data_IF_385456601137
#
_entry.id   IF_385456601137
#
_cell.length_a   1.000
_cell.length_b   1.000
_cell.length_c   1.000
_cell.angle_alpha   90.00
_cell.angle_beta   90.00
_cell.angle_gamma   90.00
#
_symmetry.space_group_name_H-M   'P 1'
#
loop_
_entity.id
_entity.type
_entity.pdbx_description
1 polymer ?
#
# COMPACT_ATOMS: atom_id res chain seq x y z
N UNK A 1 19.20 26.03 7.72
CA UNK A 1 17.83 25.31 7.96
C UNK A 1 17.88 24.72 9.38
N UNK A 2 17.03 24.48 10.29
CA UNK A 2 17.15 23.58 11.12
C UNK A 2 17.49 21.98 11.35
N UNK A 3 17.94 21.37 11.50
CA UNK A 3 18.35 19.88 12.29
C UNK A 3 17.30 19.05 12.15
N UNK A 4 16.53 18.49 11.73
CA UNK A 4 15.51 17.27 12.25
C UNK A 4 16.22 16.99 13.65
N UNK A 5 15.21 16.11 14.49
CA UNK A 5 15.24 15.96 15.42
C UNK A 5 15.72 13.99 15.01
N UNK A 6 17.14 13.60 15.59
CA UNK A 6 16.74 11.60 15.36
C UNK A 6 16.80 11.17 16.67
N UNK A 7 15.94 10.33 16.82
CA UNK A 7 15.12 9.94 17.96
C UNK A 7 14.82 8.32 18.03
N UNK A 8 14.93 7.90 18.84
CA UNK A 8 14.81 6.21 19.59
C UNK A 8 13.58 5.67 18.30
N UNK A 9 12.57 4.47 18.21
CA UNK A 9 12.01 4.25 18.27
C UNK A 9 10.63 3.98 18.87
N UNK A 10 11.31 3.90 20.55
CA UNK A 10 10.66 4.34 21.73
C UNK A 10 9.94 5.42 22.08
N UNK A 11 10.86 6.27 21.63
CA UNK A 11 10.78 8.00 21.58
C UNK A 11 9.65 8.04 20.68
N UNK A 12 9.34 7.54 19.61
CA UNK A 12 8.86 7.91 18.20
C UNK A 12 7.40 7.60 18.94
N UNK A 13 7.42 6.16 19.48
CA UNK A 13 6.03 5.71 19.93
C UNK A 13 5.31 6.65 20.99
N UNK A 14 6.08 7.23 21.65
CA UNK A 14 5.48 7.87 22.35
C UNK A 14 5.08 9.41 22.48
N UNK A 15 5.16 9.55 20.80
CA UNK A 15 4.52 10.38 20.20
C UNK A 15 3.14 10.23 19.86
N UNK A 16 2.95 8.95 19.84
CA UNK A 16 1.06 8.49 19.51
C UNK A 16 0.45 8.75 20.45
N UNK A 17 -1.00 9.26 20.72
CA UNK A 17 -1.53 9.43 21.81
C UNK A 17 -2.85 8.74 21.41
N UNK A 18 -3.62 8.32 22.67
CA UNK A 18 -4.64 7.82 22.91
C UNK A 18 -6.19 8.12 21.37
N UNK A 19 -6.82 7.86 20.66
CA UNK A 19 -7.41 8.16 19.80
C UNK A 19 -7.01 8.78 18.32
N UNK A 20 -5.82 8.95 18.44
CA UNK A 20 -5.03 9.78 17.70
C UNK A 20 -5.49 8.68 15.67
N UNK A 21 -5.55 9.69 14.70
CA UNK A 21 -5.45 8.58 13.43
C UNK A 21 -3.74 8.33 13.03
N UNK A 22 -3.34 7.55 12.94
CA UNK A 22 -2.29 7.01 12.17
C UNK A 22 -2.46 6.11 10.75
N UNK A 23 -1.43 6.96 10.07
CA UNK A 23 -1.06 6.40 8.43
C UNK A 23 0.08 5.52 8.74
N UNK A 24 0.39 4.50 7.94
CA UNK A 24 1.28 3.73 7.77
C UNK A 24 1.69 3.64 6.37
N UNK A 25 3.26 4.08 5.97
CA UNK A 25 3.43 3.24 4.55
C UNK A 25 3.80 2.37 4.41
N UNK A 26 4.46 1.72 3.54
CA UNK A 26 4.22 0.27 2.85
C UNK A 26 3.22 -0.16 2.16
N UNK A 27 3.85 -1.62 1.05
CA UNK A 27 2.90 -2.03 0.15
C UNK A 27 3.35 -3.73 0.35
N UNK A 28 2.44 -4.58 0.48
CA UNK A 28 2.39 -5.76 1.08
C UNK A 28 3.47 -5.95 2.19
N UNK A 29 4.95 -6.55 1.54
CA UNK A 29 6.03 -6.92 2.53
C UNK A 29 7.16 -5.44 2.75
N UNK A 30 7.19 -4.57 1.61
CA UNK A 30 7.95 -3.66 1.28
C UNK A 30 7.84 -2.33 1.73
N UNK A 31 8.65 -1.90 1.66
CA UNK A 31 8.82 -0.81 2.43
C UNK A 31 7.96 -0.12 3.90
N UNK A 32 7.81 -1.37 4.51
CA UNK A 32 7.07 -1.11 6.06
C UNK A 32 8.24 -0.37 6.98
N UNK A 33 7.83 0.41 7.68
CA UNK A 33 8.26 0.98 9.04
C UNK A 33 8.17 0.40 10.06
N UNK A 34 9.31 -1.29 10.05
CA UNK A 34 9.07 -1.81 11.10
C UNK A 34 9.22 -1.64 12.57
N UNK A 35 10.62 -0.74 12.69
CA UNK A 35 11.04 -0.30 14.03
C UNK A 35 10.22 0.48 14.74
N UNK A 36 9.35 1.47 14.08
CA UNK A 36 8.35 2.07 14.11
C UNK A 36 6.83 1.72 15.03
N UNK A 37 6.59 0.67 14.10
CA UNK A 37 5.32 -0.69 14.09
C UNK A 37 5.81 -1.44 15.56
N UNK A 38 6.91 -1.98 15.66
CA UNK A 38 7.02 -2.90 16.74
C UNK A 38 7.18 -1.77 17.88
N UNK A 39 7.96 -0.84 18.12
CA UNK A 39 8.48 0.29 19.10
C UNK A 39 6.73 0.23 19.89
N UNK A 40 6.05 0.77 18.72
CA UNK A 40 4.58 1.01 19.40
C UNK A 40 3.75 0.17 19.72
N UNK A 41 3.74 -1.52 18.82
CA UNK A 41 3.30 -2.60 19.99
C UNK A 41 3.80 -2.75 21.13
N UNK A 42 4.79 -3.35 21.15
CA UNK A 42 5.59 -3.35 22.71
C UNK A 42 5.02 -2.09 23.78
N UNK A 43 5.05 -1.06 23.65
CA UNK A 43 4.35 0.40 24.30
C UNK A 43 3.19 -0.11 24.50
N UNK A 44 2.29 -0.71 23.43
CA UNK A 44 0.71 -0.82 24.03
C UNK A 44 0.94 -1.77 24.54
N UNK A 45 1.43 -2.86 24.41
CA UNK A 45 1.68 -4.46 25.58
C UNK A 45 1.88 -3.83 26.87
N UNK A 46 2.85 -3.26 27.15
CA UNK A 46 3.74 -2.56 28.33
C UNK A 46 2.66 -1.87 29.32
N UNK A 47 1.80 -1.13 28.67
CA UNK A 47 1.42 -0.08 29.28
C UNK A 47 -0.57 -0.17 28.98
N UNK A 48 -0.26 -0.81 28.09
CA UNK A 48 -2.09 -0.28 27.29
C UNK A 48 -2.50 0.77 26.73
N UNK A 49 -1.56 1.43 26.56
CA UNK A 49 -1.58 2.57 25.07
C UNK A 49 -0.07 2.54 24.41
N UNK A 50 -0.72 3.51 22.91
CA UNK A 50 -1.68 4.00 22.82
C UNK A 50 -2.82 2.98 22.51
N UNK A 51 -4.66 3.54 23.08
CA UNK A 51 -5.83 2.87 22.79
C UNK A 51 -6.48 3.79 21.66
N UNK A 52 -7.44 3.37 21.30
CA UNK A 52 -8.60 4.03 20.46
C UNK A 52 -7.80 4.16 19.43
N UNK A 53 -6.99 3.95 18.34
CA UNK A 53 -6.25 4.07 17.49
C UNK A 53 -7.13 4.51 16.26
N UNK A 54 -7.43 5.05 15.18
CA UNK A 54 -7.83 4.60 14.34
C UNK A 54 -5.91 4.55 12.56
N UNK A 55 -6.49 3.13 12.46
CA UNK A 55 -5.19 2.77 11.24
C UNK A 55 -5.58 3.16 10.24
N UNK A 56 -4.67 3.73 9.00
CA UNK A 56 -5.49 4.05 8.25
C UNK A 56 -4.04 3.62 7.02
N UNK A 57 -4.35 3.19 5.84
CA UNK A 57 -3.50 2.66 5.23
C UNK A 57 -4.08 2.06 3.74
N UNK A 58 -3.33 2.54 2.65
CA UNK A 58 -3.82 2.36 1.24
C UNK A 58 -3.89 0.73 0.76
N UNK A 59 -2.30 0.09 0.53
CA UNK A 59 -2.22 -1.32 0.29
C UNK A 59 -2.00 -1.90 2.02
N UNK A 60 -2.08 -3.41 1.95
CA UNK A 60 -1.92 -4.04 2.90
C UNK A 60 -0.63 -4.61 2.91
N UNK A 61 -0.02 -4.18 4.60
CA UNK A 61 1.25 -4.40 4.84
C UNK A 61 1.24 -6.01 5.65
N UNK A 62 2.83 -6.40 5.69
CA UNK A 62 3.06 -7.60 6.37
C UNK A 62 3.11 -8.65 5.79
N UNK A 63 3.38 -9.94 6.18
CA UNK A 63 3.85 -11.08 5.77
C UNK A 63 3.09 -12.50 6.49
N UNK A 64 1.49 -11.72 7.14
CA UNK A 64 0.62 -12.59 7.68
C UNK A 64 1.29 -13.12 8.73
N UNK A 65 2.44 -13.27 9.76
CA UNK A 65 3.66 -13.54 10.35
C UNK A 65 3.69 -12.66 11.71
N UNK A 66 2.64 -11.88 11.93
CA UNK A 66 2.78 -10.73 13.21
C UNK A 66 3.67 -9.27 12.42
N UNK A 67 4.16 -9.28 11.29
CA UNK A 67 4.80 -8.22 10.75
C UNK A 67 3.94 -7.05 10.31
N UNK A 68 4.77 -6.21 9.55
CA UNK A 68 3.62 -5.22 9.23
C UNK A 68 2.04 -4.65 10.11
N UNK A 69 0.81 -4.82 8.86
CA UNK A 69 -0.37 -4.37 10.31
C UNK A 69 -0.54 -5.17 10.92
N UNK A 70 -0.17 -6.32 10.95
CA UNK A 70 -0.37 -7.54 12.15
C UNK A 70 0.27 -6.37 13.80
N UNK A 71 1.02 -5.78 13.88
CA UNK A 71 1.51 -5.03 14.61
C UNK A 71 0.49 -4.00 15.56
N UNK A 72 0.00 -3.53 14.86
CA UNK A 72 -1.84 -2.96 15.69
C UNK A 72 -3.37 -3.77 15.76
N UNK A 73 -3.08 -5.63 15.77
CA UNK A 73 -4.02 -5.98 15.67
C UNK A 73 -4.71 -6.32 17.33
N UNK A 74 -4.15 -5.61 17.58
CA UNK A 74 -4.32 -5.51 19.83
C UNK A 74 -6.05 -5.41 19.64
N UNK A 75 -6.93 -5.83 20.90
CA UNK A 75 -7.58 -5.29 21.13
C UNK A 75 -7.58 -4.49 22.38
N UNK A 76 -8.49 -3.21 21.92
CA UNK A 76 -8.14 -2.03 22.88
C UNK A 76 -7.21 -1.05 22.26
N UNK A 77 -5.98 -0.93 21.15
CA UNK A 77 -5.11 -0.45 20.53
C UNK A 77 -5.92 0.35 19.12
N UNK A 78 -6.47 -0.91 18.50
CA UNK A 78 -7.34 0.42 17.67
C UNK A 78 -8.89 0.02 18.23
N UNK A 79 -9.22 0.99 17.82
CA UNK A 79 -11.01 1.00 17.57
C UNK A 79 -11.56 1.00 15.96
N UNK A 80 -10.59 1.76 14.89
CA UNK A 80 -11.16 2.03 13.70
C UNK A 80 -9.98 1.56 12.79
N UNK A 81 -10.40 0.93 11.66
CA UNK A 81 -9.50 0.91 10.46
C UNK A 81 -9.85 1.40 9.33
N UNK A 82 -9.35 1.59 8.64
CA UNK A 82 -9.40 2.25 6.98
C UNK A 82 -8.62 1.63 6.01
N UNK A 83 -8.71 0.58 5.27
CA UNK A 83 -7.78 0.07 4.61
C UNK A 83 -8.32 -0.48 3.51
N UNK A 84 -7.04 -0.42 2.04
CA UNK A 84 -7.45 -1.00 1.13
C UNK A 84 -7.36 -2.38 0.76
N UNK A 85 -6.65 -3.02 1.90
CA UNK A 85 -6.57 -4.80 1.45
C UNK A 85 -6.23 -5.13 2.86
N UNK A 86 -6.97 -6.46 3.30
CA UNK A 86 -6.90 -7.04 4.69
C UNK A 86 -6.34 -7.98 4.85
N UNK A 87 -5.70 -8.81 3.79
CA UNK A 87 -5.16 -10.18 3.58
C UNK A 87 -3.95 -10.49 4.85
N UNK A 88 -2.89 -9.11 4.52
CA UNK A 88 -1.98 -8.87 4.77
C UNK A 88 -1.62 -8.98 6.46
N UNK A 89 -2.71 -8.46 7.05
CA UNK A 89 -2.51 -8.52 9.02
C UNK A 89 -4.01 -9.43 9.46
N UNK A 90 -4.09 -10.70 9.29
CA UNK A 90 -4.85 -11.23 10.29
C UNK A 90 -5.44 -11.03 10.66
N UNK A 91 -4.54 -10.88 12.14
CA UNK A 91 -4.88 -10.28 13.70
C UNK A 91 -5.85 -8.67 13.90
N UNK A 92 -5.40 -8.05 12.26
CA UNK A 92 -6.78 -6.85 12.19
C UNK A 92 -8.18 -7.26 11.67
N UNK A 93 -7.66 -8.78 11.07
CA UNK A 93 -9.04 -9.10 9.92
C UNK A 93 -9.74 -10.04 11.24
N UNK A 94 -9.14 -10.72 12.42
CA UNK A 94 -9.64 -11.26 13.76
C UNK A 94 -10.74 -10.24 14.14
N UNK A 95 -10.30 -9.26 14.62
CA UNK A 95 -10.85 -8.55 15.24
C UNK A 95 -11.71 -7.23 14.26
N UNK A 96 -11.83 -7.28 13.04
CA UNK A 96 -12.51 -6.64 12.51
C UNK A 96 -14.31 -7.75 12.57
N UNK A 97 -13.70 -9.45 12.26
CA UNK A 97 -14.57 -10.43 11.99
C UNK A 97 -15.58 -10.66 13.12
N UNK A 98 -14.87 -10.30 14.79
CA UNK A 98 -15.28 -10.25 15.83
C UNK A 98 -15.91 -9.68 16.43
N UNK A 99 -16.29 -7.92 15.41
CA UNK A 99 -16.89 -6.67 15.75
C UNK A 99 -16.23 -5.82 16.63
N UNK A 100 -15.08 -6.28 17.26
CA UNK A 100 -14.28 -5.68 17.91
C UNK A 100 -13.90 -3.78 17.52
N UNK A 101 -13.81 -3.78 16.51
CA UNK A 101 -13.36 -2.84 15.67
C UNK A 101 -14.27 -2.17 14.75
N UNK A 102 -14.42 -1.19 14.20
CA UNK A 102 -14.70 -0.20 12.78
C UNK A 102 -14.38 -0.81 11.99
N UNK A 103 -14.38 -1.56 10.73
CA UNK A 103 -13.77 -1.79 9.76
C UNK A 103 -14.17 -1.43 8.35
N UNK A 104 -13.32 -0.86 7.86
CA UNK A 104 -13.84 0.00 6.22
C UNK A 104 -12.90 -1.08 5.08
N UNK A 105 -13.16 -1.53 3.81
CA UNK A 105 -12.30 -1.71 2.99
C UNK A 105 -13.01 -0.32 2.05
N UNK A 106 -11.65 0.53 1.41
CA UNK A 106 -11.96 0.90 0.57
C UNK A 106 -10.99 0.63 -0.73
N UNK A 107 -11.34 1.21 -1.69
CA UNK A 107 -10.71 1.05 -3.22
C UNK A 107 -8.86 1.76 -2.65
N UNK A 108 -7.93 0.67 -3.08
CA UNK A 108 -6.99 1.30 -2.63
C UNK A 108 -6.42 2.10 -3.29
N UNK A 109 -6.44 2.72 -4.46
CA UNK A 109 -6.34 3.68 -5.34
C UNK A 109 -7.41 4.42 -5.10
N UNK A 110 -8.22 5.11 -3.89
CA UNK A 110 -9.33 5.62 -4.16
C UNK A 110 -8.54 6.37 -2.50
N UNK A 111 -7.84 5.19 -1.71
CA UNK A 111 -7.01 6.17 -0.37
C UNK A 111 -5.87 6.42 -0.87
N UNK A 112 -5.07 6.18 -1.97
CA UNK A 112 -3.85 6.81 -1.99
C UNK A 112 -3.90 8.32 -3.02
N UNK A 113 -5.13 8.30 -3.40
CA UNK A 113 -6.14 9.98 -3.88
C UNK A 113 -6.61 10.68 -2.45
N UNK A 114 -6.93 10.36 -1.80
CA UNK A 114 -7.50 10.38 -0.32
C UNK A 114 -6.43 11.27 0.07
N UNK A 115 -5.37 10.67 0.56
CA UNK A 115 -3.66 11.10 0.87
C UNK A 115 -3.73 12.37 0.22
N UNK A 116 -3.50 12.99 -0.61
CA UNK A 116 -3.90 14.59 -1.53
C UNK A 116 -4.53 15.17 -1.28
N UNK A 117 -5.85 14.69 -1.28
CA UNK A 117 -7.18 15.69 -0.88
C UNK A 117 -7.35 16.00 0.35
N UNK A 118 -6.84 15.39 1.57
CA UNK A 118 -6.67 15.76 2.80
C UNK A 118 -5.25 16.45 2.90
N UNK A 119 -4.04 16.71 2.34
CA UNK A 119 -3.14 17.03 2.22
C UNK A 119 -3.53 18.96 1.42
N UNK A 120 -4.54 19.04 0.47
CA UNK A 120 -5.15 20.15 0.40
C UNK A 120 -6.38 20.70 0.71
N UNK A 121 -6.63 19.68 2.03
CA UNK A 121 -7.96 20.79 2.77
C UNK A 121 -9.23 20.59 1.94
N UNK A 122 -9.03 19.10 0.98
CA UNK A 122 -10.35 19.10 0.05
C UNK A 122 -11.31 18.08 1.10
N UNK A 123 -12.60 18.63 1.03
CA UNK A 123 -13.75 17.79 1.66
C UNK A 123 -13.67 16.31 1.53
N UNK A 124 -12.88 15.24 0.57
CA UNK A 124 -12.65 14.07 0.36
C UNK A 124 -12.22 14.09 -0.88
N UNK A 125 -11.94 12.62 -1.41
CA UNK A 125 -11.60 12.47 -2.95
C UNK A 125 -13.61 11.81 -3.22
N UNK A 126 -13.12 12.67 -4.75
CA UNK A 126 -14.93 12.60 -5.18
C UNK A 126 -14.46 11.58 -6.81
N UNK A 127 -14.98 10.36 -6.94
CA UNK A 127 -14.68 9.65 -8.34
C UNK A 127 -15.82 8.80 -8.69
N UNK A 128 -15.93 8.26 -9.28
CA UNK A 128 -16.39 7.20 -10.29
C UNK A 128 -16.26 5.60 -9.80
N UNK A 129 -14.75 5.41 -9.07
CA UNK A 129 -13.99 4.31 -8.54
C UNK A 129 -14.96 3.92 -7.45
N UNK A 130 -15.75 2.80 -7.10
CA UNK A 130 -16.23 2.44 -6.14
C UNK A 130 -17.84 1.79 -6.80
N UNK A 131 -18.58 2.80 -7.53
CA UNK A 131 -19.64 2.76 -7.97
C UNK A 131 -20.39 1.28 -8.51
N UNK A 132 -21.63 0.94 -7.91
CA UNK A 132 -21.73 -0.57 -7.94
C UNK A 132 -21.18 -1.61 -7.46
N UNK A 133 -19.75 -1.26 -6.63
CA UNK A 133 -19.29 -2.47 -5.74
C UNK A 133 -19.80 -2.65 -4.08
N UNK A 134 -18.96 -3.30 -3.75
CA UNK A 134 -19.14 -3.19 -2.14
C UNK A 134 -19.21 -1.50 -1.69
N UNK A 135 -18.23 -0.99 -1.74
CA UNK A 135 -18.00 0.54 -1.77
C UNK A 135 -18.85 1.61 -1.99
N UNK A 136 -19.79 1.01 -2.68
CA UNK A 136 -21.28 1.93 -3.27
C UNK A 136 -21.53 2.00 -1.86
N UNK A 137 -22.37 3.13 -1.51
CA UNK A 137 -23.26 3.25 -0.26
C UNK A 137 -24.68 2.21 -0.48
N UNK A 138 -25.15 2.04 -1.04
CA UNK A 138 -26.13 1.31 -2.20
C UNK A 138 -26.13 -0.19 -1.63
N UNK A 139 -24.68 -0.26 -1.54
CA UNK A 139 -24.04 -1.89 -1.14
C UNK A 139 -23.07 -2.07 0.23
N UNK A 140 -23.46 -1.13 0.86
CA UNK A 140 -22.42 -1.29 2.28
C UNK A 140 -21.63 0.20 2.44
N UNK A 141 -21.36 0.91 1.63
CA UNK A 141 -20.47 1.88 1.93
C UNK A 141 -18.80 1.62 2.16
N UNK A 142 -18.28 0.26 1.70
CA UNK A 142 -17.19 -0.48 2.27
C UNK A 142 -16.91 -0.78 3.95
N UNK A 143 -17.99 -0.91 4.73
CA UNK A 143 -18.13 -1.55 5.52
C UNK A 143 -17.92 -2.75 5.90
N UNK A 144 -17.30 -3.28 6.80
CA UNK A 144 -16.97 -4.59 6.55
C UNK A 144 -18.19 -5.61 7.78
N UNK A 145 -18.08 -4.59 8.97
CA UNK A 145 -19.11 -5.13 9.79
C UNK A 145 -20.13 -4.55 10.87
N UNK A 146 -20.62 -5.43 11.41
CA UNK A 146 -22.35 -4.75 11.97
C UNK A 146 -21.98 -3.45 13.03
N UNK A 147 -20.65 -3.36 13.79
CA UNK A 147 -20.19 -2.56 14.83
C UNK A 147 -19.80 -1.11 13.54
N UNK A 148 -19.21 -1.17 12.84
CA UNK A 148 -19.18 -0.10 11.60
C UNK A 148 -20.20 0.54 11.37
N UNK A 149 -20.69 1.60 11.90
CA UNK A 149 -22.01 2.33 11.68
C UNK A 149 -21.70 3.87 10.87
N UNK A 150 -20.59 4.51 10.93
CA UNK A 150 -20.23 5.87 10.09
C UNK A 150 -20.31 5.80 8.68
N UNK A 151 -21.27 6.36 8.16
CA UNK A 151 -21.08 6.50 6.65
C UNK A 151 -19.48 7.43 6.06
N UNK A 152 -18.38 6.64 5.79
CA UNK A 152 -17.30 7.77 4.94
C UNK A 152 -17.54 7.61 3.82
N UNK A 153 -18.40 6.94 2.85
CA UNK A 153 -18.67 7.24 1.75
C UNK A 153 -20.24 7.74 1.09
N UNK A 154 -20.56 8.36 0.42
CA UNK A 154 -21.41 9.08 0.22
C UNK A 154 -21.65 8.64 -1.61
N UNK A 155 -22.53 8.98 -1.98
CA UNK A 155 -23.63 9.12 -3.40
C UNK A 155 -23.97 10.43 -3.69
N UNK A 156 -23.02 10.90 -4.50
CA UNK A 156 -23.07 12.39 -4.68
C UNK A 156 -23.62 12.60 -6.37
N UNK A 157 -24.27 13.33 -6.59
CA UNK A 157 -24.52 14.02 -8.01
C UNK A 157 -24.30 15.17 -8.25
N UNK A 158 -23.12 14.97 -9.22
CA UNK A 158 -22.56 16.65 -9.47
C UNK A 158 -22.94 16.42 -11.28
N UNK A 159 -23.93 17.48 -11.75
CA UNK A 159 -24.12 17.71 -12.78
C UNK A 159 -24.51 16.57 -13.46
N UNK A 160 -25.23 16.11 -12.93
CA UNK A 160 -26.10 14.81 -13.77
C UNK A 160 -25.48 13.46 -13.48
N UNK A 161 -24.27 13.68 -13.37
CA UNK A 161 -23.76 11.99 -13.23
C UNK A 161 -23.17 11.42 -11.53
N UNK A 162 -23.73 10.48 -11.57
CA UNK A 162 -23.24 9.95 -10.12
C UNK A 162 -21.71 9.88 -9.93
N UNK A 163 -21.67 10.15 -8.83
CA UNK A 163 -20.39 9.92 -8.17
C UNK A 163 -20.29 9.26 -6.44
N UNK A 164 -18.27 8.83 -6.21
CA UNK A 164 -18.73 8.67 -4.63
C UNK A 164 -17.50 9.63 -3.80
N UNK A 165 -18.57 10.25 -3.08
CA UNK A 165 -17.28 11.05 -1.97
C UNK A 165 -17.04 10.34 -1.08
N UNK A 166 -15.59 9.99 -0.73
CA UNK A 166 -15.12 9.33 0.49
C UNK A 166 -14.40 10.72 1.32
N UNK A 167 -14.63 10.92 2.17
CA UNK A 167 -14.62 12.05 2.93
C UNK A 167 -13.51 11.59 3.73
N UNK A 168 -12.96 12.87 3.82
CA UNK A 168 -11.87 13.07 4.01
C UNK A 168 -11.78 13.26 5.70
N UNK A 169 -10.62 12.68 6.11
CA UNK A 169 -9.89 12.75 7.77
C UNK A 169 -9.16 13.40 8.37
N UNK A 170 -8.77 13.98 9.38
CA UNK A 170 -7.31 14.80 9.61
C UNK A 170 -6.29 13.35 10.25
N UNK A 171 -5.10 13.15 9.91
CA UNK A 171 -4.14 12.20 10.90
C UNK A 171 -3.36 13.04 11.68
N UNK A 172 -3.30 12.44 12.68
CA UNK A 172 -2.13 12.88 13.66
C UNK A 172 -1.04 12.51 13.64
N UNK A 173 -0.33 11.35 13.16
CA UNK A 173 0.99 10.85 12.90
C UNK A 173 0.99 10.08 11.53
N UNK A 174 1.80 9.71 10.88
CA UNK A 174 2.37 9.06 9.96
C UNK A 174 3.82 8.46 10.34
N UNK A 175 4.21 7.67 9.99
CA UNK A 175 5.02 6.30 9.56
C UNK A 175 5.44 5.67 8.53
N UNK A 176 6.56 6.42 7.99
CA UNK A 176 7.14 6.41 6.73
C UNK A 176 8.63 5.46 7.03
N UNK A 177 8.73 5.07 5.46
CA UNK A 177 10.14 4.53 5.64
C UNK A 177 10.65 4.89 4.21
N UNK A 178 11.74 5.28 4.42
CA UNK A 178 12.61 6.43 3.33
C UNK A 178 14.13 5.35 3.68
N UNK A 179 14.72 5.85 2.48
CA UNK A 179 16.45 5.04 2.73
C UNK A 179 17.19 5.54 3.17
N UNK A 180 17.33 6.68 2.95
CA UNK A 180 18.71 7.93 3.69
C UNK A 180 17.65 8.93 3.91
N UNK A 181 18.05 9.59 5.14
CA UNK A 181 17.61 10.83 5.64
C UNK A 181 19.39 12.02 5.69
N UNK A 182 18.70 12.83 5.07
CA UNK A 182 20.06 13.96 5.62
C UNK A 182 19.49 14.58 6.72
N UNK A 183 20.77 15.58 7.35
CA UNK A 183 20.80 16.37 8.69
C UNK A 183 19.58 17.38 8.78
N UNK A 184 19.13 17.68 7.67
CA UNK A 184 17.80 18.73 7.88
C UNK A 184 16.45 18.06 7.47
N UNK A 185 16.62 16.58 7.59
CA UNK A 185 15.17 16.01 7.77
C UNK A 185 13.98 15.45 5.86
N UNK A 186 15.33 15.91 5.30
CA UNK A 186 15.09 15.43 3.80
C UNK A 186 15.15 13.97 3.49
N UNK A 187 14.27 13.09 3.07
CA UNK A 187 14.84 11.82 2.93
C UNK A 187 14.00 11.40 1.52
N UNK A 188 15.08 10.33 0.62
CA UNK A 188 15.00 9.43 -0.14
C UNK A 188 14.28 7.96 0.25
N UNK A 189 13.82 7.89 -0.93
CA UNK A 189 13.36 6.23 -1.12
C UNK A 189 13.74 5.62 -2.57
N UNK A 190 15.01 5.80 -2.81
CA UNK A 190 15.53 5.33 -4.07
C UNK A 190 16.36 3.90 -3.45
N UNK A 191 16.32 3.39 -2.54
CA UNK A 191 16.59 1.90 -2.08
C UNK A 191 15.19 1.15 -1.96
N UNK A 192 14.12 1.84 -2.19
CA UNK A 192 12.86 1.21 -1.60
C UNK A 192 12.90 0.41 -3.53
N UNK A 193 11.56 -0.10 -3.10
CA UNK A 193 10.57 -0.80 -4.38
C UNK A 193 10.19 0.51 -5.46
N UNK A 194 9.59 1.53 -4.56
CA UNK A 194 8.97 2.90 -5.17
C UNK A 194 8.40 3.77 -4.15
N UNK A 195 8.18 4.93 -4.53
CA UNK A 195 8.07 5.89 -3.74
C UNK A 195 6.31 5.39 -2.66
N UNK A 196 5.94 4.92 -3.61
CA UNK A 196 3.91 4.65 -2.62
C UNK A 196 3.52 6.18 -2.49
N UNK A 197 3.20 5.75 -1.70
CA UNK A 197 2.88 7.12 -0.94
C UNK A 197 3.14 8.16 -0.10
N UNK A 198 4.70 7.44 0.13
CA UNK A 198 5.04 8.85 1.50
C UNK A 198 5.22 10.31 1.10
N UNK A 199 4.95 10.61 -0.31
CA UNK A 199 5.22 11.99 -0.43
C UNK A 199 3.25 12.81 0.09
N UNK A 200 2.90 11.83 -0.35
CA UNK A 200 1.23 12.50 0.33
C UNK A 200 0.80 12.12 1.44
N UNK A 201 1.53 11.12 2.21
CA UNK A 201 0.85 10.87 3.40
C UNK A 201 1.62 11.57 4.29
N UNK A 202 3.01 12.59 4.45
CA UNK A 202 3.72 13.25 5.04
C UNK A 202 3.09 14.41 4.88
N UNK A 203 2.62 14.72 3.35
CA UNK A 203 1.76 16.27 3.46
C UNK A 203 0.42 16.83 4.15
N UNK A 204 -0.44 15.00 3.70
CA UNK A 204 -1.62 14.82 4.53
C UNK A 204 -1.65 15.07 6.28
N UNK A 205 -0.25 14.65 6.79
CA UNK A 205 -0.64 14.18 7.86
C UNK A 205 -0.15 15.73 8.42
N UNK A 206 1.45 16.10 7.81
CA UNK A 206 1.94 17.84 8.31
C UNK A 206 0.88 19.08 7.90
N UNK A 207 -0.02 18.80 7.00
CA UNK A 207 -1.45 20.06 6.88
C UNK A 207 -2.59 19.31 7.84
N UNK A 208 -2.48 18.47 8.41
CA UNK A 208 -3.56 18.02 9.77
C UNK A 208 -3.05 18.76 10.92
N UNK A 209 -2.26 19.17 10.75
CA UNK A 209 -1.22 19.30 12.27
C UNK A 209 -0.39 17.77 12.79
N UNK A 210 -0.67 17.06 12.41
CA UNK A 210 -0.27 15.95 12.96
C UNK A 210 1.96 15.87 12.61
N UNK A 211 2.27 14.90 13.22
CA UNK A 211 3.79 14.72 13.33
C UNK A 211 4.43 13.41 12.09
N UNK A 212 4.80 13.51 11.36
CA UNK A 212 6.07 13.40 10.57
C UNK A 212 6.75 12.80 10.77
N UNK A 213 6.91 11.13 10.77
CA UNK A 213 8.25 10.26 11.89
C UNK A 213 8.94 9.46 10.36
N UNK A 214 9.72 9.48 10.19
CA UNK A 214 10.40 8.53 8.99
C UNK A 214 11.50 7.95 9.61
N UNK A 215 11.54 6.47 9.49
CA UNK A 215 12.35 5.54 9.86
C UNK A 215 13.10 5.52 8.04
N UNK A 216 14.79 5.37 8.40
CA UNK A 216 15.72 5.40 7.40
C UNK A 216 17.09 4.43 7.73
N UNK A 217 17.60 3.75 6.78
CA UNK A 217 18.62 3.28 6.84
C UNK A 217 19.89 4.04 7.70
N UNK A 218 20.33 5.12 7.58
CA UNK A 218 20.90 5.96 7.92
C UNK A 218 21.05 7.77 7.70
N UNK A 219 21.39 8.50 8.23
CA UNK A 219 21.63 9.93 8.30
C UNK A 219 22.92 10.06 7.49
N UNK A 220 23.11 11.11 6.45
CA UNK A 220 24.26 11.46 5.31
C UNK A 220 24.16 13.19 6.00
N UNK A 221 24.86 13.62 5.70
CA UNK A 221 25.62 15.17 5.63
C UNK A 221 24.50 16.52 4.74
N UNK A 222 23.61 17.35 5.53
CA UNK A 222 22.91 17.85 5.27
C UNK A 222 23.12 18.65 3.64
N UNK A 223 22.30 18.50 2.76
CA UNK A 223 22.25 18.73 2.00
C UNK A 223 23.29 18.36 0.46
N UNK A 224 23.74 17.06 0.86
CA UNK A 224 24.09 15.99 0.15
C UNK A 224 23.60 15.12 -0.97
N UNK A 225 21.89 15.13 -0.43
CA UNK A 225 20.96 14.51 -1.22
C UNK A 225 20.52 15.19 -2.66
N UNK A 226 20.72 14.65 -3.62
CA UNK A 226 19.92 15.01 -5.02
C UNK A 226 18.36 15.27 -4.73
N UNK A 227 18.41 16.63 -5.06
CA UNK A 227 16.98 17.14 -4.59
C UNK A 227 15.64 16.61 -5.11
N UNK A 228 16.21 16.19 -7.07
CA UNK A 228 14.79 14.86 -7.10
C UNK A 228 14.73 13.69 -6.66
N UNK A 229 15.66 13.19 -5.85
CA UNK A 229 15.56 12.01 -5.38
C UNK A 229 14.93 12.00 -3.88
N UNK A 230 14.62 13.05 -3.49
CA UNK A 230 13.88 13.50 -1.90
C UNK A 230 12.83 13.40 -2.12
N UNK A 231 11.90 12.70 -1.90
CA UNK A 231 10.50 12.38 -2.05
C UNK A 231 10.07 12.75 -0.93
N UNK A 232 10.35 13.16 0.58
CA UNK A 232 9.84 13.37 1.87
C UNK A 232 10.92 15.04 2.00
N UNK A 233 10.33 15.94 1.64
CA UNK A 233 11.06 16.98 2.13
C UNK A 233 10.93 17.10 3.47
N UNK A 234 12.19 17.85 4.22
CA UNK A 234 12.60 18.17 5.28
C UNK A 234 11.64 18.64 6.24
N UNK A 235 10.69 19.90 5.77
CA UNK A 235 10.00 20.54 5.86
C UNK A 235 8.58 20.16 5.98
N UNK A 236 8.17 18.85 5.86
CA UNK A 236 7.49 17.85 6.69
C UNK A 236 7.67 17.39 7.61
N UNK A 237 8.74 16.57 7.64
CA UNK A 237 9.15 15.65 8.96
C UNK A 237 9.59 16.18 10.43
N UNK A 238 8.98 15.84 11.39
CA UNK A 238 8.98 16.00 12.94
C UNK A 238 10.17 14.98 13.40
N UNK A 239 10.49 14.34 12.85
CA UNK A 239 11.51 13.54 13.67
C UNK A 239 12.01 12.15 12.41
N UNK A 240 13.12 11.20 12.79
CA UNK A 240 13.44 10.40 12.14
C UNK A 240 14.10 9.44 13.09
N UNK A 241 14.04 8.40 12.97
CA UNK A 241 14.75 6.65 13.54
C UNK A 241 15.48 6.39 12.28
N UNK A 242 16.35 5.96 13.13
CA UNK A 242 17.34 5.00 12.17
C UNK A 242 16.82 3.62 12.61
N UNK A 243 16.96 2.84 11.30
CA UNK A 243 16.72 1.12 11.82
C UNK A 243 17.30 0.48 11.39
N UNK A 244 17.60 -0.62 12.76
CA UNK A 244 18.38 -1.93 12.23
C UNK A 244 18.35 -2.26 11.07
N UNK A 245 19.46 -3.24 10.29
CA UNK A 245 19.73 -3.91 9.13
C UNK A 245 18.01 -4.68 8.76
N UNK A 246 17.80 -5.67 9.85
CA UNK A 246 16.68 -6.29 10.09
C UNK A 246 15.43 -5.29 9.97
N UNK A 247 15.44 -4.44 10.45
CA UNK A 247 14.05 -3.64 10.57
C UNK A 247 14.01 -2.65 9.07
N UNK A 248 15.00 -2.33 8.29
CA UNK A 248 15.24 -2.12 7.18
C UNK A 248 15.39 -2.91 6.29
N UNK A 249 14.73 -4.12 5.87
CA UNK A 249 14.82 -5.12 4.33
C UNK A 249 13.85 -4.45 3.96
N UNK A 250 14.50 -4.63 2.59
CA UNK A 250 13.68 -3.74 1.07
C UNK A 250 12.33 -4.39 1.41
N UNK A 251 11.98 -5.33 1.15
CA UNK A 251 10.91 -6.52 1.38
C UNK A 251 10.88 -6.88 2.58
N UNK A 252 10.10 -7.33 3.53
CA UNK A 252 10.60 -8.60 4.95
C UNK A 252 10.66 -9.70 5.12
N UNK A 253 11.67 -9.56 5.45
CA UNK A 253 12.39 -11.42 5.16
C UNK A 253 13.98 -11.34 4.10
N UNK A 254 13.79 -10.21 3.55
CA UNK A 254 14.62 -10.09 1.99
C UNK A 254 15.88 -8.36 2.22
N UNK A 255 16.73 -8.71 2.02
CA UNK A 255 17.37 -7.92 2.03
C UNK A 255 17.66 -6.96 0.79
N UNK A 256 17.93 -5.64 0.64
CA UNK A 256 18.46 -5.18 -0.79
C UNK A 256 18.78 -5.88 -1.61
N UNK A 257 18.07 -5.73 -2.82
CA UNK A 257 17.97 -5.95 -4.15
C UNK A 257 18.41 -4.91 -5.12
N UNK A 258 19.26 -4.35 -5.65
CA UNK A 258 19.99 -3.37 -6.60
C UNK A 258 18.73 -3.73 -7.94
N UNK A 259 18.31 -5.06 -8.58
CA UNK A 259 17.81 -5.08 -9.54
C UNK A 259 15.77 -4.61 -9.40
N UNK A 260 15.24 -4.20 -8.06
CA UNK A 260 14.47 -4.15 -7.55
C UNK A 260 14.16 -2.81 -7.32
N UNK A 261 15.05 -2.06 -7.66
CA UNK A 261 15.13 -0.55 -7.57
C UNK A 261 15.32 0.49 -9.08
N UNK A 262 15.81 -0.40 -10.04
CA UNK A 262 16.69 0.47 -11.35
C UNK A 262 18.33 0.48 -11.17
N UNK A 263 18.97 0.39 -9.80
CA UNK A 263 20.51 0.64 -9.82
C UNK A 263 20.97 -0.31 -11.09
N UNK A 264 20.33 -1.90 -11.11
CA UNK A 264 21.08 -2.14 -11.99
C UNK A 264 20.34 -3.38 -12.97
N UNK A 265 20.13 -3.94 -14.11
CA UNK A 265 19.69 -4.39 -14.61
C UNK A 265 20.14 -6.02 -14.37
N UNK A 266 18.91 -6.87 -14.68
CA UNK A 266 19.52 -8.51 -14.74
C UNK A 266 19.33 -9.43 -15.72
N UNK A 267 19.79 -10.09 -16.19
CA UNK A 267 19.38 -10.83 -17.59
C UNK A 267 18.30 -11.78 -17.95
N UNK A 268 17.29 -11.12 -18.62
CA UNK A 268 15.55 -11.89 -18.42
C UNK A 268 15.44 -13.33 -19.03
N UNK A 269 16.61 -14.07 -19.31
CA UNK A 269 16.74 -15.37 -19.36
C UNK A 269 17.23 -16.00 -18.29
N UNK A 270 17.26 -15.20 -16.98
CA UNK A 270 18.00 -15.60 -15.88
C UNK A 270 16.61 -16.49 -14.91
N UNK A 271 15.23 -15.71 -15.29
CA UNK A 271 13.99 -15.93 -14.92
C UNK A 271 13.84 -17.38 -14.82
N UNK A 272 14.06 -18.45 -14.01
CA UNK A 272 13.48 -19.65 -14.41
C UNK A 272 12.12 -20.24 -14.95
N UNK A 273 12.09 -21.17 -15.69
CA UNK A 273 10.95 -21.93 -15.78
C UNK A 273 10.44 -21.99 -14.74
N UNK A 274 8.93 -21.88 -14.50
CA UNK A 274 8.15 -22.56 -13.45
C UNK A 274 7.53 -23.71 -14.09
N UNK A 275 7.30 -24.45 -12.81
CA UNK A 275 6.93 -26.20 -12.97
C UNK A 275 5.65 -25.98 -13.62
N UNK A 276 5.11 -27.19 -14.35
CA UNK A 276 3.81 -27.54 -15.00
C UNK A 276 3.32 -28.01 -13.74
N UNK A 277 1.63 -27.51 -13.10
CA UNK A 277 0.65 -27.57 -12.59
C UNK A 277 -0.13 -26.93 -13.08
N UNK A 278 -1.32 -26.76 -12.20
CA UNK A 278 -2.47 -26.41 -12.42
C UNK A 278 -2.32 -24.81 -12.89
N UNK A 279 -1.67 -23.98 -12.08
CA UNK A 279 -1.88 -22.24 -12.21
C UNK A 279 -0.81 -21.75 -13.40
N UNK A 280 0.18 -22.75 -13.79
CA UNK A 280 0.85 -22.90 -15.13
C UNK A 280 -0.07 -22.73 -16.43
N UNK A 281 -1.41 -23.57 -16.38
CA UNK A 281 -1.94 -24.14 -17.62
C UNK A 281 -2.93 -22.73 -17.35
N UNK A 282 -3.37 -22.41 -16.31
CA UNK A 282 -4.03 -21.40 -16.30
C UNK A 282 -3.63 -20.40 -16.57
N UNK A 283 -2.58 -19.76 -16.34
CA UNK A 283 -1.43 -18.82 -17.00
C UNK A 283 -1.44 -18.85 -18.37
N UNK A 284 -1.32 -20.03 -18.96
CA UNK A 284 -1.05 -20.12 -20.08
C UNK A 284 -1.92 -19.90 -20.76
N UNK A 285 -3.27 -20.70 -20.92
CA UNK A 285 -4.83 -20.00 -21.50
C UNK A 285 -5.44 -18.64 -21.31
N UNK A 286 -4.53 -18.00 -19.84
CA UNK A 286 -4.58 -16.73 -20.52
C UNK A 286 -3.83 -15.86 -20.59
N UNK A 287 -2.76 -16.08 -21.25
CA UNK A 287 -1.77 -15.60 -21.98
C UNK A 287 -2.34 -15.47 -23.57
N UNK A 288 -3.65 -16.61 -24.11
CA UNK A 288 -3.61 -16.35 -24.81
C UNK A 288 -4.91 -14.80 -25.54
N UNK A 289 -5.18 -14.43 -24.18
CA UNK A 289 -6.24 -13.20 -24.04
C UNK A 289 -5.43 -12.09 -24.07
N UNK A 290 -4.08 -12.33 -24.27
CA UNK A 290 -3.23 -10.65 -24.25
C UNK A 290 -3.08 -10.15 -26.01
N UNK A 291 -3.69 -9.02 -25.92
CA UNK A 291 -3.72 -8.07 -27.09
C UNK A 291 -2.36 -7.99 -27.24
N UNK A 292 -1.91 -7.56 -28.68
CA UNK A 292 -0.88 -7.08 -29.25
C UNK A 292 -0.56 -5.82 -28.40
N UNK A 293 1.03 -5.15 -28.19
CA UNK A 293 0.84 -4.07 -27.45
C UNK A 293 0.72 -3.75 -26.12
N UNK A 294 -0.38 -4.90 -25.43
CA UNK A 294 -1.37 -4.15 -24.38
C UNK A 294 -0.16 -3.71 -23.24
N UNK A 295 -1.19 -2.84 -22.61
CA UNK A 295 -0.76 -2.50 -21.18
C UNK A 295 -1.32 -3.26 -20.39
N UNK A 296 -0.75 -4.01 -19.24
CA UNK A 296 -1.34 -5.10 -18.56
C UNK A 296 -0.68 -4.73 -17.02
N UNK A 297 -1.73 -5.23 -15.94
CA UNK A 297 -1.86 -5.06 -14.94
C UNK A 297 -1.73 -6.97 -14.31
N UNK A 298 -1.30 -7.85 -13.63
CA UNK A 298 -1.29 -8.76 -13.25
C UNK A 298 -1.81 -9.00 -11.73
N UNK A 299 -2.65 -9.36 -10.99
CA UNK A 299 -3.15 -9.50 -9.65
C UNK A 299 -1.92 -10.83 -9.25
N UNK A 300 -2.25 -11.09 -7.88
CA UNK A 300 -1.52 -11.93 -6.98
C UNK A 300 -2.07 -13.80 -7.32
N UNK A 301 -1.03 -14.47 -6.92
CA UNK A 301 -1.57 -15.66 -7.47
C UNK A 301 -1.32 -16.69 -8.73
N UNK A 302 -2.48 -17.24 -9.20
CA UNK A 302 -2.42 -17.81 -11.18
C UNK A 302 -2.24 -16.69 -12.06
N UNK A 303 -2.94 -14.98 -11.77
CA UNK A 303 -2.68 -14.15 -12.65
C UNK A 303 -0.65 -13.94 -12.77
N UNK A 304 0.02 -13.37 -11.46
CA UNK A 304 1.59 -13.46 -11.74
C UNK A 304 2.56 -14.28 -12.45
N UNK A 305 1.60 -15.42 -12.92
CA UNK A 305 2.15 -16.81 -13.69
C UNK A 305 2.70 -16.42 -15.08
N UNK A 306 1.50 -15.20 -15.71
CA UNK A 306 1.35 -15.03 -16.77
C UNK A 306 2.78 -14.36 -17.12
N UNK A 307 3.53 -13.95 -16.69
CA UNK A 307 4.53 -12.76 -16.77
C UNK A 307 6.02 -14.19 -17.29
N UNK A 308 5.64 -15.16 -16.32
CA UNK A 308 6.81 -16.36 -16.28
C UNK A 308 6.29 -16.95 -17.81
N UNK A 309 4.93 -17.45 -18.16
CA UNK A 309 4.84 -18.09 -19.35
C UNK A 309 4.81 -17.26 -20.77
N UNK A 310 4.55 -15.86 -20.78
CA UNK A 310 5.11 -15.22 -21.75
C UNK A 310 6.83 -14.99 -22.19
N UNK A 311 8.08 -14.99 -20.60
CA UNK A 311 8.84 -15.05 -20.68
C UNK A 311 9.04 -16.60 -21.61
N UNK A 312 9.06 -17.52 -20.96
CA UNK A 312 9.28 -19.32 -21.81
C UNK A 312 8.41 -19.34 -22.92
N UNK A 313 7.64 -18.69 -23.35
CA UNK A 313 7.23 -18.68 -24.54
C UNK A 313 7.70 -17.80 -25.76
N UNK A 314 8.40 -16.89 -25.42
CA UNK A 314 9.36 -15.75 -26.04
C UNK A 314 7.94 -15.13 -26.50
N UNK A 315 7.31 -14.18 -25.41
CA UNK A 315 5.90 -13.57 -26.04
C UNK A 315 6.17 -12.18 -24.96
N UNK A 316 7.08 -11.97 -24.60
CA UNK A 316 7.13 -10.77 -23.68
C UNK A 316 7.33 -9.44 -24.30
N UNK A 317 7.60 -8.93 -25.32
CA UNK A 317 7.43 -7.83 -25.87
C UNK A 317 5.90 -7.60 -26.87
N UNK A 318 5.07 -9.01 -26.07
CA UNK A 318 3.78 -8.45 -26.59
C UNK A 318 2.79 -7.56 -25.81
N UNK A 319 3.49 -7.26 -24.30
CA UNK A 319 2.80 -6.74 -23.27
C UNK A 319 3.80 -5.80 -22.92
N UNK A 320 3.09 -4.52 -22.38
CA UNK A 320 3.94 -3.53 -20.60
C UNK A 320 3.46 -4.33 -19.94
N UNK A 321 4.10 -4.86 -18.94
CA UNK A 321 3.76 -4.74 -17.38
C UNK A 321 3.59 -3.68 -16.35
N UNK A 322 2.92 -3.60 -16.03
CA UNK A 322 2.35 -3.10 -15.21
C UNK A 322 2.20 -2.89 -13.30
N UNK A 323 2.47 -2.76 -12.59
CA UNK A 323 2.64 -3.03 -10.96
C UNK A 323 1.90 -1.49 -10.11
N UNK A 324 1.07 -2.03 -9.44
CA UNK A 324 0.19 -1.58 -8.68
C UNK A 324 1.13 0.20 -7.64
N UNK A 325 1.96 -0.24 -7.03
CA UNK A 325 3.11 0.07 -6.71
C UNK A 325 3.47 0.86 -7.16
N UNK A 326 3.73 1.13 -8.46
CA UNK A 326 4.15 2.16 -9.50
C UNK A 326 5.15 1.61 -10.46
N UNK A 327 5.40 0.46 -10.63
CA UNK A 327 6.17 0.05 -11.20
C UNK A 327 5.92 0.23 -13.27
N UNK A 328 6.70 0.41 -13.87
CA UNK A 328 5.91 0.24 -15.48
C UNK A 328 7.19 -0.56 -15.90
N UNK A 329 6.77 -1.20 -16.81
CA UNK A 329 7.66 -2.22 -17.77
C UNK A 329 8.45 -3.62 -16.77
N UNK A 330 9.17 -4.28 -17.10
CA UNK A 330 9.83 -5.01 -16.35
C UNK A 330 9.59 -6.27 -16.18
N UNK A 331 9.79 -6.97 -14.88
CA UNK A 331 9.23 -8.12 -14.61
C UNK A 331 8.75 -8.14 -13.06
N UNK A 332 7.47 -8.19 -12.70
CA UNK A 332 6.98 -8.15 -11.55
C UNK A 332 7.25 -9.44 -10.68
N UNK A 333 7.62 -9.39 -9.63
CA UNK A 333 7.85 -10.12 -8.70
C UNK A 333 6.31 -10.80 -7.67
N UNK A 334 6.21 -11.92 -7.55
CA UNK A 334 5.16 -12.51 -6.98
C UNK A 334 5.37 -12.83 -5.38
N UNK A 335 4.27 -13.34 -4.70
CA UNK A 335 4.18 -13.74 -3.39
C UNK A 335 4.62 -12.66 -2.71
N UNK A 336 6.12 -12.50 -1.42
CA UNK A 336 5.97 -11.45 -0.46
C UNK A 336 6.61 -10.77 -1.32
N UNK A 337 7.46 -10.20 -2.30
CA UNK A 337 7.61 -8.99 -3.07
C UNK A 337 6.90 -8.65 -3.78
N UNK A 338 5.43 -9.13 -4.11
CA UNK A 338 4.87 -8.42 -4.70
C UNK A 338 4.23 -7.23 -4.56
N UNK A 339 4.46 -6.54 -5.58
CA UNK A 339 4.62 -5.04 -5.76
C UNK A 339 5.80 -4.38 -6.33
N UNK A 340 7.07 -5.02 -6.53
CA UNK A 340 8.51 -4.92 -7.08
C UNK A 340 8.65 -5.45 -8.60
N UNK A 341 9.61 -4.82 -8.94
CA UNK A 341 9.52 -5.22 -10.54
C UNK A 341 10.94 -5.14 -10.88
N UNK A 342 11.59 -6.27 -11.11
CA UNK A 342 12.92 -6.08 -11.98
C UNK A 342 13.05 -5.49 -12.96
N UNK A 343 14.22 -4.66 -13.03
CA UNK A 343 14.01 -4.13 -14.93
C UNK A 343 13.27 -3.17 -15.37
N UNK A 344 12.34 -2.31 -14.16
CA UNK A 344 11.23 -1.48 -14.48
C UNK A 344 12.33 -0.41 -15.30
N UNK A 345 11.27 -0.04 -16.45
CA UNK A 345 11.36 1.07 -16.90
C UNK A 345 11.77 2.74 -16.47
N UNK A 346 10.04 2.92 -15.95
CA UNK A 346 10.08 3.91 -14.52
C UNK A 346 9.19 3.38 -13.68
N UNK A 347 9.38 3.72 -12.44
CA UNK A 347 8.94 3.86 -11.49
C UNK A 347 8.09 5.04 -10.42
N UNK A 348 6.61 5.41 -10.75
CA UNK A 348 6.55 6.52 -10.36
C UNK A 348 5.44 6.04 -8.70
N UNK A 349 5.31 7.07 -8.17
CA UNK A 349 4.48 7.56 -7.32
C UNK A 349 2.76 6.77 -7.20
N UNK A 350 2.59 5.71 -6.41
CA UNK A 350 1.37 5.48 -6.25
C UNK A 350 -0.05 6.08 -6.44
N UNK A 351 -0.30 7.04 -6.22
CA UNK A 351 -1.33 7.97 -6.79
C UNK A 351 -1.22 8.10 -8.28
N UNK A 352 0.00 8.37 -8.46
CA UNK A 352 0.02 8.53 -9.95
C UNK A 352 0.10 7.62 -10.98
N UNK A 353 0.56 6.36 -10.59
CA UNK A 353 0.17 5.00 -10.87
C UNK A 353 -1.25 4.75 -11.37
N UNK A 354 -2.40 5.14 -9.95
CA UNK A 354 -4.09 4.94 -9.84
C UNK A 354 -4.27 5.69 -10.83
N UNK A 355 -3.69 6.71 -10.91
CA UNK A 355 -4.58 7.55 -11.86
C UNK A 355 -4.43 7.41 -13.39
N UNK A 356 -3.56 6.64 -13.79
CA UNK A 356 -3.24 5.81 -14.83
C UNK A 356 -4.57 5.22 -15.27
N UNK A 357 -4.54 3.99 -14.21
CA UNK A 357 -5.68 2.58 -13.65
C UNK A 357 -6.84 3.37 -14.31
N UNK A 358 -6.96 4.62 -13.23
CA UNK A 358 -8.46 4.71 -13.06
C UNK A 358 -8.97 5.65 -14.48
N UNK A 359 -8.40 6.20 -14.48
CA UNK A 359 -8.29 7.09 -16.14
C UNK A 359 -8.59 6.24 -17.58
N UNK A 360 -8.38 4.88 -17.53
CA UNK A 360 -8.53 3.60 -18.33
C UNK A 360 -7.26 3.36 -19.25
N UNK A 361 -5.86 3.59 -18.65
CA UNK A 361 -4.98 3.27 -19.00
C UNK A 361 -4.58 1.87 -19.06
N UNK A 362 -5.28 1.06 -19.02
CA UNK A 362 -5.08 -0.67 -18.64
C UNK A 362 -5.78 -0.78 -20.19
N UNK A 363 -4.75 -1.72 -20.70
CA UNK A 363 -6.66 -2.83 -21.94
C UNK A 363 -6.45 -3.55 -21.54
N UNK A 364 -5.84 -4.34 -20.33
CA UNK A 364 -6.37 -5.85 -19.72
C UNK A 364 -5.70 -5.73 -18.51
N UNK A 365 -6.60 -6.33 -17.37
CA UNK A 365 -6.20 -6.98 -16.30
C UNK A 365 -6.33 -8.33 -16.24
N UNK A 366 -5.57 -9.31 -15.63
CA UNK A 366 -5.85 -10.58 -15.22
C UNK A 366 -5.73 -10.15 -13.30
N UNK A 367 -7.21 -11.09 -13.01
CA UNK A 367 -6.94 -11.11 -11.54
C UNK A 367 -7.70 -12.22 -11.10
N UNK A 368 -6.92 -12.19 -10.18
CA UNK A 368 -7.48 -13.67 -8.96
C UNK A 368 -9.36 -13.47 -8.84
N UNK A 369 -9.87 -14.66 -8.41
CA UNK A 369 -11.42 -14.44 -8.00
C UNK A 369 -11.71 -16.01 -7.31
N UNK A 370 -12.46 -16.21 -6.48
CA UNK A 370 -12.86 -16.65 -5.95
C UNK A 370 -14.08 -18.15 -6.15
N UNK A 371 -15.08 -17.02 -6.68
CA UNK A 371 -16.60 -17.23 -7.39
C UNK A 371 -17.07 -17.17 -8.44
N UNK A 372 -17.31 -17.47 -9.19
CA UNK A 372 -17.81 -17.17 -10.61
C UNK A 372 -19.39 -18.01 -10.50
N UNK A 373 -20.62 -16.91 -10.90
CA UNK A 373 -21.90 -17.40 -10.93
C UNK A 373 -22.00 -17.43 -13.09
N UNK A 374 -22.70 -18.84 -13.07
CA UNK A 374 -23.43 -19.00 -14.17
C UNK A 374 -23.22 -17.61 -14.94
N UNK A 375 -24.08 -16.33 -14.99
CA UNK A 375 -24.18 -15.18 -15.41
C UNK A 375 -23.06 -14.45 -15.94
N UNK A 376 -22.09 -14.59 -15.17
CA UNK A 376 -21.06 -14.34 -15.17
C UNK A 376 -20.37 -12.88 -14.20
N UNK A 377 -21.33 -12.83 -13.00
CA UNK A 377 -20.56 -12.42 -11.71
C UNK A 377 -19.84 -12.87 -11.35
N UNK A 378 -18.73 -12.11 -10.54
CA UNK A 378 -17.83 -12.52 -9.51
C UNK A 378 -17.78 -12.28 -8.21
N UNK A 379 -17.14 -13.04 -7.64
CA UNK A 379 -16.98 -12.84 -6.35
C UNK A 379 -15.34 -13.08 -6.03
N UNK A 380 -14.94 -11.87 -5.85
CA UNK A 380 -13.72 -11.59 -5.14
C UNK A 380 -13.44 -10.91 -3.42
N UNK A 381 -14.72 -10.67 -3.10
CA UNK A 381 -14.85 -9.77 -1.76
C UNK A 381 -15.24 -10.21 -0.62
N UNK A 382 -16.31 -11.40 -0.42
CA UNK A 382 -16.81 -11.60 0.55
C UNK A 382 -17.11 -13.31 0.42
N UNK A 383 -15.97 -14.14 1.54
CA UNK A 383 -16.71 -15.43 1.25
C UNK A 383 -17.73 -16.33 2.98
N UNK A 384 -18.85 -15.89 2.65
CA UNK A 384 -19.56 -16.46 3.85
C UNK A 384 -19.83 -15.30 5.10
N UNK A 385 -19.07 -15.19 5.51
CA UNK A 385 -19.08 -14.29 6.91
C UNK A 385 -17.90 -13.30 6.85
N UNK A 386 -16.97 -14.32 6.50
CA UNK A 386 -15.56 -13.43 6.45
C UNK A 386 -15.55 -13.09 4.81
N UNK A 387 -15.26 -11.51 4.82
CA UNK A 387 -14.70 -10.60 4.19
C UNK A 387 -13.23 -10.76 3.48
N UNK A 388 -13.00 -11.55 2.94
CA UNK A 388 -11.44 -11.56 2.72
C UNK A 388 -11.34 -10.29 1.43
N UNK A 389 -10.59 -8.86 1.62
CA UNK A 389 -10.70 -8.06 0.30
C UNK A 389 -9.52 -8.43 -0.74
N UNK A 390 -10.18 -8.59 -2.03
CA UNK A 390 -9.13 -9.17 -2.91
C UNK A 390 -9.28 -7.38 -3.60
N UNK A 391 -8.29 -6.71 -3.91
CA UNK A 391 -7.55 -6.16 -4.54
C UNK A 391 -9.33 -4.97 -5.51
#
# INVERSE_FOLDING_TARGET
>A
MKKVRVITAEEAALMVNDGDTISTGGFVSCACPEALSIALENRFLETGHPRDLTLFFAAGQGHRDGTGGDHYGHEGMVKRVVGGHWDRAPKLGDLALANKIEAYNLPQGVITHMYRDIAAHNIGTITHVGLYTFADPRNGGGKLNECTKEDLVKLVNIEGEERLLYKGFPINVCFLRGSYADEYGNCTVHREIGPLDVTAQAQATKNSGGKVIVQVEKIVQGGSLDPKLVKIPGIYVDAIVVGSVEDNMQCLGMPYDGALTGEFRIPVDAIPPIPLDAKKIIARRAAMELPQDAIVNLGTGAPEKIANVAAEEGISDKMTLTVEAGGIAGVPYGGTQFGASANAMAILDHNVQFDFYQGGGLDVAFLGLAETAPNGDLNVSKFGTDRKSVV
#
